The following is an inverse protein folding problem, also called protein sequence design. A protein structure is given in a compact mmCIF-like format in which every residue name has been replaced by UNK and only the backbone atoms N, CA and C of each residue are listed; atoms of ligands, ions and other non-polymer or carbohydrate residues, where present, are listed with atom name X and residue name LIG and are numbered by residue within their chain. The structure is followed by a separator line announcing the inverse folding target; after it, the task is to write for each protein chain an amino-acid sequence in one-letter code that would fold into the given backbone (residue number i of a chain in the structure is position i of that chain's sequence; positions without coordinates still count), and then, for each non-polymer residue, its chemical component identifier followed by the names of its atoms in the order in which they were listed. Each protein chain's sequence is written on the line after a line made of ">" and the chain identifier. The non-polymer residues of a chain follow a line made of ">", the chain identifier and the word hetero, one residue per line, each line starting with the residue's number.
data_IF_688096721467
#
_entry.id   IF_688096721467
#
_cell.length_a   1.000
_cell.length_b   1.000
_cell.length_c   1.000
_cell.angle_alpha   90.00
_cell.angle_beta   90.00
_cell.angle_gamma   90.00
#
_symmetry.space_group_name_H-M   'P 1'
#
loop_
_entity.id
_entity.type
_entity.pdbx_description
1 polymer ?
#
# COMPACT_ATOMS: atom_id res chain seq x y z
N UNK A 1 -21.43 5.93 12.10
CA UNK A 1 -21.85 5.82 10.45
C UNK A 1 -19.99 6.08 9.94
N UNK A 2 -19.42 5.53 9.25
CA UNK A 2 -18.09 6.36 8.81
C UNK A 2 -18.24 7.25 8.13
N UNK A 3 -17.44 8.33 7.74
CA UNK A 3 -17.09 9.21 7.59
C UNK A 3 -16.66 8.87 5.80
N UNK A 4 -17.65 9.79 5.06
CA UNK A 4 -17.43 9.92 3.22
C UNK A 4 -15.65 9.69 2.87
N UNK A 5 -14.64 10.72 3.68
CA UNK A 5 -13.14 10.20 3.47
C UNK A 5 -12.78 9.03 3.82
N UNK A 6 -13.03 8.60 5.05
CA UNK A 6 -12.56 7.41 5.21
C UNK A 6 -13.56 5.74 4.20
N UNK A 7 -14.78 6.14 3.45
CA UNK A 7 -15.29 5.37 2.68
C UNK A 7 -14.25 5.06 1.51
N UNK A 8 -14.19 6.28 0.85
CA UNK A 8 -13.42 6.73 -0.54
C UNK A 8 -12.09 6.03 0.27
N UNK A 9 -11.08 6.32 1.23
CA UNK A 9 -9.78 5.68 1.64
C UNK A 9 -10.03 4.16 1.16
N UNK A 10 -10.72 3.77 2.20
CA UNK A 10 -10.86 2.25 2.18
C UNK A 10 -10.55 1.43 0.30
N UNK A 11 -11.79 2.13 -0.39
CA UNK A 11 -11.49 1.44 -1.23
C UNK A 11 -10.38 1.90 -2.41
N UNK A 12 -9.84 3.43 -2.69
CA UNK A 12 -8.72 3.33 -3.20
C UNK A 12 -7.74 2.93 -2.67
N UNK A 13 -7.24 2.66 -1.37
CA UNK A 13 -6.34 2.24 -0.92
C UNK A 13 -6.18 0.30 -1.29
N UNK A 14 -7.48 -0.04 -1.14
CA UNK A 14 -7.27 -1.54 -1.59
C UNK A 14 -7.90 -1.25 -3.40
N UNK A 15 -8.43 -0.45 -4.13
CA UNK A 15 -7.94 -0.66 -5.65
C UNK A 15 -6.43 -0.63 -5.75
N UNK A 16 -5.49 0.40 -5.04
CA UNK A 16 -3.88 0.61 -5.32
C UNK A 16 -3.12 -1.07 -4.80
N UNK A 17 -3.94 -1.96 -3.91
CA UNK A 17 -3.21 -3.06 -3.88
C UNK A 17 -3.93 -4.29 -4.96
N UNK A 18 -4.86 -4.53 -5.27
CA UNK A 18 -5.50 -5.09 -6.25
C UNK A 18 -4.48 -4.88 -7.56
N UNK A 19 -4.00 -3.64 -7.51
CA UNK A 19 -3.14 -2.97 -9.26
C UNK A 19 -1.72 -3.73 -8.68
N UNK A 20 -1.34 -3.50 -7.21
CA UNK A 20 -0.33 -4.22 -7.06
C UNK A 20 0.06 -5.45 -6.98
N UNK A 21 -1.24 -6.48 -7.10
CA UNK A 21 -1.22 -7.71 -7.23
C UNK A 21 -1.05 -8.00 -8.26
N UNK A 22 -1.87 -7.37 -9.43
CA UNK A 22 -1.63 -7.71 -11.19
C UNK A 22 -0.29 -7.20 -11.72
N UNK A 23 0.49 -6.31 -10.94
CA UNK A 23 1.86 -6.11 -11.29
C UNK A 23 2.99 -6.92 -10.73
N UNK A 24 2.36 -7.92 -9.72
CA UNK A 24 3.60 -8.63 -9.47
C UNK A 24 2.75 -10.28 -9.76
N UNK A 25 1.76 -10.18 -10.57
CA UNK A 25 1.72 -11.28 -11.74
C UNK A 25 2.42 -11.08 -13.37
N UNK A 26 2.00 -9.45 -13.90
CA UNK A 26 2.87 -9.52 -14.97
C UNK A 26 4.48 -9.44 -14.52
N UNK A 27 5.16 -9.05 -13.74
CA UNK A 27 6.66 -9.05 -13.86
C UNK A 27 7.05 -10.01 -12.62
N UNK A 28 6.24 -11.50 -12.76
CA UNK A 28 6.43 -12.64 -11.91
C UNK A 28 8.02 -12.93 -12.20
N UNK A 29 8.32 -13.14 -13.83
CA UNK A 29 10.01 -13.61 -14.09
C UNK A 29 10.47 -12.67 -13.67
N UNK A 30 10.51 -11.29 -13.65
CA UNK A 30 11.34 -10.63 -13.11
C UNK A 30 11.63 -10.37 -11.47
N UNK A 31 10.50 -10.64 -11.20
CA UNK A 31 10.75 -10.99 -9.36
C UNK A 31 11.12 -12.04 -9.28
N UNK A 32 11.01 -13.35 -10.02
CA UNK A 32 12.10 -14.77 -9.20
C UNK A 32 13.00 -14.27 -9.38
N UNK A 33 14.02 -13.54 -11.01
CA UNK A 33 15.15 -13.17 -11.22
C UNK A 33 15.83 -12.26 -10.64
N UNK A 34 15.21 -11.21 -9.57
CA UNK A 34 15.91 -10.55 -8.87
C UNK A 34 15.76 -11.81 -7.62
N UNK A 35 15.17 -12.10 -6.58
CA UNK A 35 15.20 -13.12 -6.26
C UNK A 35 16.09 -14.29 -5.93
N UNK A 36 16.43 -14.49 -7.01
CA UNK A 36 17.28 -15.53 -7.10
C UNK A 36 19.17 -14.74 -7.07
N UNK A 37 18.99 -13.69 -7.95
CA UNK A 37 20.29 -12.64 -7.32
C UNK A 37 20.69 -12.65 -5.88
N UNK A 38 19.67 -12.60 -4.85
CA UNK A 38 19.86 -12.43 -4.02
C UNK A 38 19.42 -13.83 -2.71
N UNK A 39 19.64 -14.83 -3.50
CA UNK A 39 19.40 -16.65 -3.00
C UNK A 39 18.38 -16.90 -2.24
N UNK A 40 17.51 -16.38 -2.80
CA UNK A 40 15.94 -16.24 -2.64
C UNK A 40 15.29 -17.19 -3.31
N UNK A 41 14.38 -17.85 -3.25
CA UNK A 41 13.62 -18.82 -3.68
C UNK A 41 12.02 -18.33 -3.75
N UNK A 42 11.12 -19.13 -4.87
CA UNK A 42 9.62 -18.55 -5.14
C UNK A 42 8.81 -18.71 -3.42
N UNK A 43 9.51 -19.56 -3.24
CA UNK A 43 8.68 -19.22 -1.58
C UNK A 43 8.50 -17.81 -1.19
N UNK A 44 10.15 -17.77 -1.01
CA UNK A 44 10.43 -16.48 -0.34
C UNK A 44 10.03 -15.24 -0.92
N UNK A 45 9.96 -15.08 -2.28
CA UNK A 45 9.00 -13.94 -2.90
C UNK A 45 7.33 -13.82 -2.57
N UNK A 46 7.07 -15.13 -2.69
CA UNK A 46 5.61 -15.21 -2.44
C UNK A 46 5.38 -15.02 -0.92
N UNK A 47 6.09 -15.06 0.45
CA UNK A 47 6.02 -14.64 1.66
C UNK A 47 6.06 -13.45 1.84
N UNK A 48 7.08 -12.82 0.97
CA UNK A 48 7.19 -11.57 1.11
C UNK A 48 5.99 -10.78 0.28
N UNK A 49 5.74 -10.84 -0.53
CA UNK A 49 4.75 -10.34 -0.99
C UNK A 49 3.69 -10.60 -0.31
N UNK A 50 3.25 -11.39 0.05
CA UNK A 50 1.94 -12.00 1.29
C UNK A 50 1.83 -11.32 2.47
N UNK A 51 3.21 -10.97 2.81
CA UNK A 51 3.19 -10.48 4.18
C UNK A 51 3.09 -8.92 3.91
N UNK A 52 3.54 -8.43 2.89
CA UNK A 52 3.38 -6.86 2.72
C UNK A 52 2.13 -6.44 2.29
N UNK A 53 1.21 -7.71 1.33
CA UNK A 53 -0.14 -7.08 1.24
C UNK A 53 -0.87 -7.71 2.19
N UNK A 54 -0.38 -8.83 3.37
CA UNK A 54 -1.13 -8.65 4.07
C UNK A 54 -1.11 -7.34 5.27
N UNK A 55 -0.03 -7.13 5.14
CA UNK A 55 0.58 -6.05 6.57
C UNK A 55 -0.78 -4.44 6.18
N UNK A 56 -0.41 -4.03 4.66
CA UNK A 56 -1.30 -2.85 4.15
C UNK A 56 -2.32 -3.04 4.16
N UNK A 57 -2.95 -4.14 3.75
CA UNK A 57 -4.79 -4.10 3.85
C UNK A 57 -4.91 -4.60 5.32
N UNK A 58 -4.41 -4.90 6.47
CA UNK A 58 -5.31 -5.31 7.67
C UNK A 58 -4.92 -3.90 8.48
N UNK A 59 -3.79 -3.32 7.55
CA UNK A 59 -3.53 -1.52 8.55
C UNK A 59 -4.79 -0.48 7.69
N UNK A 60 -5.09 -0.90 6.60
CA UNK A 60 -6.19 0.01 5.97
C UNK A 60 -7.13 -0.24 6.81
N UNK A 61 -7.69 -1.53 6.45
CA UNK A 61 -9.08 -1.93 7.17
C UNK A 61 -9.47 -1.47 8.98
N UNK A 62 -7.83 -1.63 9.59
CA UNK A 62 -7.55 -1.18 11.11
C UNK A 62 -7.76 0.16 11.14
N UNK A 63 -7.81 1.20 9.99
CA UNK A 63 -8.07 2.58 10.24
C UNK A 63 -9.48 3.07 9.89
N UNK A 64 -10.10 1.94 8.85
CA UNK A 64 -11.30 2.73 8.46
C UNK A 64 -12.44 1.50 8.98
N UNK A 65 -12.43 1.10 9.46
CA UNK A 65 -12.88 0.04 10.62
C UNK A 65 -13.17 -0.04 12.23
N UNK A 66 -11.59 -0.56 12.26
CA UNK A 66 -11.53 -0.20 13.68
C UNK A 66 -10.90 0.95 14.35
N UNK A 67 -10.85 2.04 13.60
CA UNK A 67 -10.50 3.44 14.08
C UNK A 67 -9.14 3.58 14.69
N UNK A 68 -8.01 3.18 13.91
CA UNK A 68 -6.93 2.81 14.89
C UNK A 68 -6.28 3.79 13.81
N UNK A 69 -5.36 5.30 14.82
CA UNK A 69 -5.33 5.72 14.56
C UNK A 69 -3.45 5.53 14.42
N UNK A 70 -2.86 4.40 15.11
CA UNK A 70 -1.52 3.82 14.98
C UNK A 70 -1.37 3.32 13.56
N UNK A 71 -2.51 2.92 13.15
CA UNK A 71 -2.60 1.79 11.58
C UNK A 71 -2.66 3.02 10.69
N UNK A 72 -2.70 4.59 10.98
CA UNK A 72 -2.47 5.24 9.78
C UNK A 72 -1.16 5.62 9.93
N UNK A 73 -0.34 5.60 11.32
CA UNK A 73 1.03 5.86 10.87
C UNK A 73 1.47 4.88 10.59
N UNK A 74 1.66 3.88 10.81
CA UNK A 74 1.82 2.43 10.11
C UNK A 74 2.21 2.28 7.95
N UNK A 75 0.72 2.86 7.90
CA UNK A 75 0.45 3.55 6.43
C UNK A 75 1.72 3.97 6.13
N UNK A 76 1.16 5.49 7.28
CA UNK A 76 2.00 6.38 6.40
C UNK A 76 3.67 6.29 5.90
N UNK A 77 4.16 5.40 7.29
CA UNK A 77 5.47 5.04 7.74
C UNK A 77 5.83 4.15 6.33
N UNK A 78 4.93 3.20 6.12
CA UNK A 78 4.84 2.19 5.10
C UNK A 78 5.79 2.83 3.53
N UNK A 79 4.71 3.82 3.11
CA UNK A 79 4.42 4.67 1.81
C UNK A 79 5.67 5.40 2.25
N UNK A 80 6.05 6.26 3.00
CA UNK A 80 7.57 7.43 3.15
C UNK A 80 8.90 5.98 2.73
N UNK A 81 8.31 4.90 3.12
CA UNK A 81 9.70 3.88 2.74
C UNK A 81 9.80 3.28 1.37
N UNK A 82 8.18 3.60 0.52
CA UNK A 82 8.07 2.75 -0.34
C UNK A 82 8.07 3.48 -1.36
N UNK A 83 7.94 4.69 -1.17
CA UNK A 83 7.67 6.18 -2.74
C UNK A 83 9.46 6.19 -2.62
N UNK A 84 10.09 6.85 -2.04
CA UNK A 84 11.45 6.43 -2.42
C UNK A 84 12.35 5.70 -3.06
N UNK A 85 11.78 4.16 -3.27
CA UNK A 85 12.39 3.19 -3.46
C UNK A 85 11.85 2.99 -4.80
N UNK A 86 10.28 3.21 -5.19
CA UNK A 86 9.94 3.67 -6.26
C UNK A 86 9.88 4.19 -7.21
N UNK A 87 10.41 5.74 -6.70
CA UNK A 87 10.81 6.46 -7.35
C UNK A 87 12.61 6.32 -7.96
N UNK A 88 13.35 5.86 -7.13
CA UNK A 88 14.59 5.38 -7.48
C UNK A 88 14.43 4.27 -8.47
N UNK A 89 13.75 3.29 -8.37
CA UNK A 89 13.18 2.14 -9.46
C UNK A 89 12.89 2.52 -10.59
N UNK A 90 11.78 4.01 -11.00
CA UNK A 90 11.28 4.47 -12.06
C UNK A 90 12.79 4.85 -12.29
N UNK A 91 13.96 5.71 -11.70
CA UNK A 91 14.54 6.48 -12.71
C UNK A 91 15.94 5.52 -13.06
N UNK A 92 15.75 4.32 -12.51
CA UNK A 92 16.53 3.10 -13.11
C UNK A 92 16.19 2.22 -14.42
N UNK A 93 14.68 2.77 -14.31
CA UNK A 93 14.01 1.55 -15.06
C UNK A 93 13.71 0.29 -15.16
N UNK A 94 13.66 0.53 -13.56
CA UNK A 94 14.20 -1.12 -12.73
C UNK A 94 12.06 -1.60 -12.69
N UNK A 95 11.28 -0.67 -12.91
CA UNK A 95 10.11 -1.29 -12.61
C UNK A 95 9.54 -2.34 -13.15
N UNK A 96 9.12 -3.30 -11.86
CA UNK A 96 8.49 -4.45 -12.22
C UNK A 96 6.72 -4.49 -13.18
N UNK A 97 6.86 -5.12 -13.47
CA UNK A 97 5.56 -4.62 -14.27
C UNK A 97 5.23 -3.41 -15.06
N UNK A 98 3.83 -3.12 -15.48
CA UNK A 98 3.44 -2.33 -16.41
C UNK A 98 3.92 -0.77 -15.98
N UNK A 99 4.17 0.13 -16.21
CA UNK A 99 4.60 1.38 -15.90
C UNK A 99 3.32 2.32 -15.56
N UNK A 100 2.38 2.85 -16.73
CA UNK A 100 1.52 2.70 -16.45
C UNK A 100 0.42 2.38 -14.92
N UNK A 101 -0.13 1.40 -14.99
CA UNK A 101 -0.12 0.38 -13.59
C UNK A 101 0.26 0.98 -12.44
N UNK A 102 2.16 1.14 -12.40
CA UNK A 102 2.84 1.49 -11.21
C UNK A 102 2.76 2.77 -11.23
N UNK A 103 2.26 3.69 -11.62
CA UNK A 103 2.38 5.13 -11.73
C UNK A 103 0.70 5.15 -11.02
N UNK A 104 -0.23 4.72 -11.48
CA UNK A 104 -1.72 4.40 -11.20
C UNK A 104 -1.94 4.40 -9.65
N UNK A 105 -0.62 3.10 -9.66
CA UNK A 105 -0.90 2.62 -8.12
C UNK A 105 -0.54 3.79 -6.55
N UNK A 106 0.91 4.13 -7.41
CA UNK A 106 1.49 5.00 -6.86
C UNK A 106 0.81 6.33 -6.26
N UNK A 107 -0.38 6.63 -7.66
CA UNK A 107 -1.04 7.79 -7.18
C UNK A 107 -2.50 7.40 -6.67
N UNK A 108 -2.56 6.31 -6.48
CA UNK A 108 -3.90 6.10 -5.21
C UNK A 108 -3.42 5.80 -3.89
N UNK A 109 -2.29 5.27 -3.87
CA UNK A 109 -2.28 5.32 -2.45
C UNK A 109 -1.81 6.62 -1.73
N UNK A 110 -1.07 7.49 -2.93
CA UNK A 110 -0.72 8.89 -2.09
C UNK A 110 -2.32 9.49 -1.66
N UNK A 111 -3.05 9.37 -2.84
CA UNK A 111 -4.69 10.34 -3.16
C UNK A 111 -5.51 9.74 -2.09
N UNK A 112 -5.41 8.44 -1.46
CA UNK A 112 -6.07 7.83 -0.31
C UNK A 112 -5.66 8.55 0.96
N UNK A 113 -3.83 8.08 0.88
CA UNK A 113 -3.46 8.79 2.02
C UNK A 113 -3.81 9.89 2.82
N UNK A 114 -4.20 10.80 1.73
CA UNK A 114 -4.11 12.13 1.97
C UNK A 114 -5.60 12.55 2.76
N UNK A 115 -7.05 11.45 2.04
CA UNK A 115 -7.87 11.44 2.84
C UNK A 115 -7.76 11.14 4.41
N UNK A 116 -6.66 10.57 4.90
CA UNK A 116 -6.56 10.31 6.18
C UNK A 116 -6.14 11.62 7.11
N UNK A 117 -5.85 12.89 6.06
CA UNK A 117 -5.31 13.90 7.01
C UNK A 117 -6.63 14.95 6.80
N UNK A 118 -7.81 14.49 6.42
CA UNK A 118 -9.09 15.30 6.53
C UNK A 118 -9.36 15.47 7.87
N UNK A 119 -10.22 16.76 8.02
CA UNK A 119 -10.95 16.91 9.43
C UNK A 119 -11.42 15.75 9.74
N UNK A 120 -12.75 15.32 8.89
CA UNK A 120 -13.38 14.59 8.98
C UNK A 120 -12.86 12.81 9.32
N UNK A 121 -11.86 12.83 9.12
CA UNK A 121 -10.90 11.34 9.22
C UNK A 121 -10.01 11.55 10.28
N UNK A 122 -9.61 12.63 10.65
CA UNK A 122 -9.20 13.13 11.97
C UNK A 122 -9.86 13.26 13.22
N UNK A 123 -11.37 13.70 13.09
CA UNK A 123 -12.35 13.42 13.76
C UNK A 123 -12.72 11.72 14.16
N UNK A 124 -13.33 11.28 13.16
CA UNK A 124 -13.48 9.84 12.87
C UNK A 124 -12.22 8.89 13.83
N UNK A 125 -10.93 8.96 14.15
CA UNK A 125 -9.74 8.35 14.43
C UNK A 125 -9.79 8.30 15.72
N UNK A 126 -10.30 9.65 16.50
CA UNK A 126 -10.21 10.21 17.79
C UNK A 126 -10.87 9.34 18.30
N UNK A 127 -12.28 9.56 17.70
CA UNK A 127 -13.34 8.84 18.20
C UNK A 127 -12.89 7.29 18.65
N UNK A 128 -11.65 6.79 18.14
CA UNK A 128 -11.35 5.40 17.99
C UNK A 128 -9.86 5.00 19.22
N UNK A 129 -9.86 6.00 19.50
CA UNK A 129 -8.93 6.41 20.74
C UNK A 129 -9.11 6.91 22.15
N UNK A 130 -10.53 6.99 21.66
CA UNK A 130 -11.29 7.87 23.35
C UNK A 130 -11.47 6.85 23.81
N UNK A 131 -11.25 7.27 25.62
CA UNK A 131 -11.41 6.08 26.35
C UNK A 131 -12.56 5.69 26.55
#
# INVERSE_FOLDING_TARGET
>A
MRPRSIAVFERLFLASIAIGLVQAVLGWEELLRRAAEEGRGGAGVLALLGLTFFVMGASALLVSRGRMASAKWALVILCAIGLPLFFGSLGRGTIVGWLPLALGQAALQVGSLALLFTREAREWLKGGDAP
#
